data_IF_271825081325
#
_entry.id   IF_271825081325
#
_cell.length_a   1.000
_cell.length_b   1.000
_cell.length_c   1.000
_cell.angle_alpha   90.00
_cell.angle_beta   90.00
_cell.angle_gamma   90.00
#
_symmetry.space_group_name_H-M   'P 1'
#
loop_
_entity.id
_entity.type
_entity.pdbx_description
1 polymer ?
#
# COMPACT_ATOMS: atom_id res chain seq x y z
N UNK A 1 -1.88 12.64 -10.72
CA UNK A 1 -1.55 11.65 -9.61
C UNK A 1 -1.28 10.55 -10.67
N UNK A 2 0.08 9.93 -10.29
CA UNK A 2 0.44 9.12 -11.80
C UNK A 2 1.36 7.73 -11.08
N UNK A 3 1.56 8.20 -9.54
CA UNK A 3 2.09 6.71 -8.70
C UNK A 3 1.42 5.47 -8.92
N UNK A 4 0.23 5.37 -8.93
CA UNK A 4 -0.18 3.99 -8.99
C UNK A 4 -0.74 3.20 -10.27
N UNK A 5 -0.53 4.06 -11.77
CA UNK A 5 -1.08 3.78 -12.79
C UNK A 5 0.08 3.04 -13.79
N UNK A 6 1.39 3.38 -13.20
CA UNK A 6 2.31 3.05 -14.33
C UNK A 6 2.82 1.33 -13.58
N UNK A 7 2.26 0.39 -12.57
CA UNK A 7 2.77 -1.53 -12.70
C UNK A 7 1.29 -1.21 -13.24
N UNK A 8 1.54 -1.43 -14.31
CA UNK A 8 1.09 -2.68 -15.73
C UNK A 8 1.22 -3.54 -15.26
N UNK A 9 1.26 -4.16 -14.46
CA UNK A 9 2.17 -5.80 -13.62
C UNK A 9 1.07 -5.68 -12.74
N UNK A 10 0.18 -6.67 -12.73
CA UNK A 10 -0.90 -7.09 -11.52
C UNK A 10 0.41 -7.71 -10.49
N UNK A 11 -0.08 -6.40 -9.19
CA UNK A 11 0.60 -6.45 -8.13
C UNK A 11 0.09 -7.76 -7.83
N UNK A 12 0.24 -9.17 -7.23
CA UNK A 12 0.22 -10.43 -6.66
C UNK A 12 -0.51 -9.87 -5.16
N UNK A 13 -1.31 -8.86 -5.31
CA UNK A 13 -2.32 -8.78 -3.85
C UNK A 13 -2.88 -9.22 -2.99
N UNK A 14 -3.27 -10.94 -3.10
CA UNK A 14 -3.12 -11.61 -2.83
C UNK A 14 -3.22 -11.57 -0.87
N UNK A 15 -3.86 -11.22 -0.16
CA UNK A 15 -4.03 -11.30 0.67
C UNK A 15 -3.74 -8.97 1.44
N UNK A 16 -3.75 -8.40 0.57
CA UNK A 16 -3.93 -6.66 0.45
C UNK A 16 -5.36 -6.42 0.32
N UNK A 17 -5.44 -5.44 1.48
CA UNK A 17 -7.08 -5.21 1.58
C UNK A 17 -7.03 -3.49 1.40
N UNK A 18 -7.63 -2.49 0.25
CA UNK A 18 -6.94 -1.48 0.30
C UNK A 18 -8.97 -0.50 0.65
N UNK A 19 -9.02 0.15 1.80
CA UNK A 19 -10.07 1.09 1.96
C UNK A 19 -9.96 2.13 1.49
N UNK A 20 -10.18 3.19 0.65
CA UNK A 20 -10.05 4.36 0.84
C UNK A 20 -12.08 4.79 1.04
N UNK A 21 -11.73 6.01 2.24
CA UNK A 21 -12.65 6.59 2.49
C UNK A 21 -12.48 8.10 2.30
N UNK A 22 -12.78 8.63 1.25
CA UNK A 22 -12.78 10.10 1.50
C UNK A 22 -11.60 10.36 0.83
N UNK A 23 -10.69 11.22 1.48
CA UNK A 23 -9.17 11.79 1.55
C UNK A 23 -8.33 10.71 2.49
N UNK A 24 -8.99 10.06 2.85
CA UNK A 24 -8.09 8.80 3.62
C UNK A 24 -8.32 7.40 3.01
N UNK A 25 -6.82 7.10 2.77
CA UNK A 25 -6.68 5.36 2.41
C UNK A 25 -6.10 5.11 3.66
N UNK A 26 -6.45 3.63 3.62
CA UNK A 26 -6.08 2.74 4.53
C UNK A 26 -5.80 1.51 3.94
N UNK A 27 -4.52 0.69 3.93
CA UNK A 27 -4.23 -0.33 3.84
C UNK A 27 -3.85 -1.23 4.33
N UNK A 28 -4.28 -2.29 4.40
CA UNK A 28 -4.35 -4.01 5.46
C UNK A 28 -4.37 -5.01 5.30
N UNK A 29 -3.01 -5.38 5.80
CA UNK A 29 -2.32 -6.91 5.01
C UNK A 29 -3.03 -8.25 6.16
N UNK A 30 -2.73 -9.21 5.80
CA UNK A 30 -2.65 -10.34 6.51
C UNK A 30 -1.55 -10.59 7.42
N UNK A 31 -1.76 -11.13 8.34
CA UNK A 31 -0.86 -11.57 9.81
C UNK A 31 0.58 -12.27 9.15
N UNK A 32 1.44 -11.96 8.50
CA UNK A 32 2.78 -12.49 8.03
C UNK A 32 2.66 -12.34 6.81
N UNK A 33 2.24 -11.58 6.12
CA UNK A 33 2.33 -11.19 4.65
C UNK A 33 3.32 -10.50 4.24
N UNK A 34 3.95 -9.70 4.99
CA UNK A 34 5.32 -8.97 4.62
C UNK A 34 6.29 -9.61 5.15
N UNK A 35 6.19 -11.14 5.54
CA UNK A 35 7.15 -11.89 5.75
C UNK A 35 7.30 -12.48 4.25
N UNK A 36 5.65 -13.32 3.54
CA UNK A 36 5.83 -13.84 3.06
C UNK A 36 6.22 -13.23 1.36
N UNK A 37 5.92 -11.78 1.42
CA UNK A 37 6.17 -10.96 0.38
C UNK A 37 6.88 -9.59 0.68
N UNK A 38 8.22 -9.84 0.87
CA UNK A 38 9.39 -8.87 1.64
C UNK A 38 8.97 -7.61 0.14
N UNK A 39 9.52 -8.06 -0.74
CA UNK A 39 10.02 -6.98 -1.74
C UNK A 39 7.96 -6.24 -2.09
N UNK A 40 7.52 -6.59 -1.97
CA UNK A 40 6.32 -5.87 -2.12
C UNK A 40 5.80 -4.66 -0.52
N UNK A 41 6.46 -5.54 0.46
CA UNK A 41 6.33 -5.04 1.32
C UNK A 41 6.91 -3.64 1.74
N UNK A 42 8.21 -3.49 1.10
CA UNK A 42 9.45 -2.51 0.47
C UNK A 42 8.75 -1.66 -0.29
N UNK A 43 8.00 -1.93 -1.21
CA UNK A 43 7.57 -1.20 -2.55
C UNK A 43 6.27 -0.05 -1.74
N UNK A 44 5.41 -0.72 -1.14
CA UNK A 44 4.43 -0.03 -0.13
C UNK A 44 5.06 0.90 1.11
N UNK A 45 6.07 0.62 1.48
CA UNK A 45 6.55 1.77 2.48
C UNK A 45 7.24 2.81 1.77
N UNK A 46 7.77 2.31 0.51
CA UNK A 46 7.94 3.72 -0.38
C UNK A 46 6.63 4.63 -0.62
N UNK A 47 5.61 3.86 -1.07
CA UNK A 47 4.12 4.59 -1.40
C UNK A 47 3.92 5.13 -0.16
N UNK A 48 4.21 4.84 0.99
CA UNK A 48 3.74 5.43 2.32
C UNK A 48 3.92 6.62 2.65
N UNK A 49 5.78 6.83 2.15
CA UNK A 49 6.07 7.73 2.62
C UNK A 49 6.07 9.10 1.28
N UNK A 50 6.17 8.55 -0.17
CA UNK A 50 5.50 9.30 -0.69
C UNK A 50 4.35 10.20 -0.68
N UNK A 51 3.33 9.36 -0.07
CA UNK A 51 2.23 9.55 0.42
C UNK A 51 2.21 10.93 1.39
N UNK A 52 2.92 10.42 2.06
CA UNK A 52 3.28 11.47 3.26
C UNK A 52 3.29 12.90 2.91
N UNK A 53 4.21 13.16 1.92
CA UNK A 53 4.04 14.52 1.17
C UNK A 53 3.14 15.68 0.92
N UNK A 54 2.25 14.40 0.82
CA UNK A 54 0.81 15.04 0.11
C UNK A 54 -0.13 14.88 1.11
N UNK A 55 -1.18 16.12 1.46
CA UNK A 55 -2.48 15.83 2.34
C UNK A 55 -3.00 15.35 2.46
N UNK A 56 -2.81 14.50 2.11
CA UNK A 56 -3.68 12.63 2.03
C UNK A 56 -3.16 11.91 3.06
N UNK A 57 -4.87 11.26 3.83
CA UNK A 57 -3.92 10.35 5.30
C UNK A 57 -3.98 9.11 4.17
N UNK A 58 -2.61 8.67 5.23
CA UNK A 58 -2.33 7.46 4.16
C UNK A 58 -1.92 6.43 5.33
N UNK A 59 -2.65 4.98 5.79
CA UNK A 59 -2.59 4.30 6.79
C UNK A 59 -2.23 2.98 6.62
N UNK A 60 -1.15 2.50 7.32
CA UNK A 60 -0.45 0.95 6.34
C UNK A 60 -0.50 0.07 7.88
N UNK A 61 -1.58 -1.08 7.68
CA UNK A 61 -1.79 -1.83 8.87
C UNK A 61 -1.31 -3.30 8.19
N UNK A 62 -0.30 -3.40 8.67
CA UNK A 62 0.64 -5.17 8.17
C UNK A 62 0.91 -5.65 9.76
N UNK A 63 -0.79 -6.36 9.88
CA UNK A 63 -1.05 -7.39 10.88
C UNK A 63 0.54 -8.07 11.23
#
# INVERSE_FOLDING_TARGET
AVALCHARRDPDVEGLSLHALGSRHTISTRAGWAAAYPQSAHLLREEVVAWQKTPWEFELSLG
#
